data_IF_004523977707
#
_entry.id   IF_004523977707
#
_cell.length_a   1.000
_cell.length_b   1.000
_cell.length_c   1.000
_cell.angle_alpha   90.00
_cell.angle_beta   90.00
_cell.angle_gamma   90.00
#
_symmetry.space_group_name_H-M   'P 1'
#
loop_
_entity.id
_entity.type
_entity.pdbx_description
1 polymer ?
#
# COMPACT_ATOMS: atom_id res chain seq x y z
N UNK A 1 5.14 12.11 12.47
CA UNK A 1 5.79 13.15 11.81
C UNK A 1 7.65 12.95 12.21
N UNK A 2 7.69 13.38 13.49
CA UNK A 2 9.11 13.56 14.22
C UNK A 2 9.82 12.51 13.98
N UNK A 3 9.62 11.00 14.16
CA UNK A 3 10.17 9.53 13.89
C UNK A 3 11.09 9.67 11.95
N UNK A 4 10.11 10.52 11.13
CA UNK A 4 10.54 10.57 9.42
C UNK A 4 11.96 11.39 9.55
N UNK A 5 11.31 12.59 9.85
CA UNK A 5 12.09 13.58 10.26
C UNK A 5 13.88 13.01 10.78
N UNK A 6 13.87 12.55 11.89
CA UNK A 6 14.60 11.59 12.44
C UNK A 6 15.83 10.79 11.78
N UNK A 7 15.03 9.90 10.61
CA UNK A 7 15.64 9.23 10.21
C UNK A 7 16.09 9.88 8.77
N UNK A 8 15.64 10.92 8.04
CA UNK A 8 16.08 11.45 7.35
C UNK A 8 17.35 12.23 7.32
N UNK A 9 16.88 13.04 8.53
CA UNK A 9 18.59 13.40 8.97
C UNK A 9 19.83 12.51 9.63
N UNK A 10 19.58 11.58 9.00
CA UNK A 10 20.64 9.48 9.14
C UNK A 10 21.30 9.64 8.21
N UNK A 11 20.26 9.90 7.27
CA UNK A 11 20.60 9.24 5.68
C UNK A 11 19.92 8.12 5.61
N UNK A 12 18.88 7.68 6.34
CA UNK A 12 17.98 6.92 6.40
C UNK A 12 16.49 7.07 5.28
N UNK A 13 16.31 6.41 4.18
CA UNK A 13 15.53 6.64 3.51
C UNK A 13 14.12 5.96 3.99
N UNK A 14 13.08 7.01 4.09
CA UNK A 14 11.85 5.70 4.66
C UNK A 14 10.77 6.12 3.53
N UNK A 15 10.36 5.24 3.30
CA UNK A 15 9.03 4.84 2.06
C UNK A 15 8.14 4.47 2.55
N UNK A 16 6.86 4.81 2.34
CA UNK A 16 5.79 4.36 3.03
C UNK A 16 5.00 3.85 2.08
N UNK A 17 4.60 2.91 2.16
CA UNK A 17 3.10 1.96 1.11
C UNK A 17 1.96 2.12 1.65
N UNK A 18 1.16 2.31 1.07
CA UNK A 18 -0.41 1.83 1.59
C UNK A 18 -0.76 0.78 -0.07
N UNK A 19 -0.79 -0.31 0.30
CA UNK A 19 -1.80 -1.60 -0.37
C UNK A 19 -3.14 -1.30 0.20
N UNK A 20 -3.81 -1.16 -1.37
CA UNK A 20 -5.23 -0.37 -1.04
C UNK A 20 -6.26 -1.50 -1.98
N UNK A 21 -7.25 -2.34 -1.16
CA UNK A 21 -8.38 -2.83 -2.13
C UNK A 21 -9.47 -2.14 -2.40
N UNK A 22 -10.02 -2.54 -3.53
CA UNK A 22 -11.27 -2.21 -3.60
C UNK A 22 -12.07 -2.98 -1.96
N UNK A 23 -13.50 -2.36 -1.96
CA UNK A 23 -14.79 -3.51 -0.89
C UNK A 23 -15.22 -4.39 -1.45
N UNK A 24 -15.73 -4.08 -2.88
CA UNK A 24 -15.56 -5.78 -3.52
C UNK A 24 -14.65 -6.61 -3.63
N UNK A 25 -13.21 -6.35 -3.84
CA UNK A 25 -12.55 -7.30 -3.64
C UNK A 25 -11.77 -7.89 -2.43
N UNK A 26 -12.10 -6.97 -0.94
CA UNK A 26 -11.84 -7.40 0.17
C UNK A 26 -13.03 -8.42 0.16
N UNK A 27 -14.38 -8.11 0.02
CA UNK A 27 -15.95 -8.66 0.57
C UNK A 27 -15.30 -10.06 -0.18
N UNK A 28 -15.06 -10.02 -1.85
CA UNK A 28 -14.64 -11.75 -1.81
C UNK A 28 -13.16 -12.25 -1.42
N UNK A 29 -12.09 -11.71 -1.03
CA UNK A 29 -11.26 -12.50 -0.11
C UNK A 29 -11.72 -13.03 1.11
N UNK A 30 -12.58 -12.52 1.71
CA UNK A 30 -13.34 -12.82 2.83
C UNK A 30 -14.47 -13.76 2.67
N UNK A 31 -15.13 -14.09 1.83
CA UNK A 31 -16.05 -14.84 1.22
C UNK A 31 -15.09 -16.30 1.08
N UNK A 32 -14.07 -15.86 0.05
CA UNK A 32 -13.17 -17.27 -0.27
C UNK A 32 -12.52 -18.03 0.86
N UNK A 33 -12.30 -16.85 2.00
CA UNK A 33 -11.61 -17.70 3.22
C UNK A 33 -12.48 -18.27 4.34
N UNK A 34 -13.58 -18.03 4.31
CA UNK A 34 -14.67 -18.98 4.93
C UNK A 34 -15.26 -19.91 4.52
N UNK A 35 -14.35 -20.29 3.07
CA UNK A 35 -15.23 -22.01 2.37
C UNK A 35 -13.84 -22.82 1.97
N UNK A 36 -12.70 -21.75 2.02
CA UNK A 36 -11.68 -22.62 1.53
C UNK A 36 -10.54 -22.84 2.26
N UNK A 37 -10.80 -25.06 2.64
CA UNK A 37 -9.91 -25.53 3.74
C UNK A 37 -8.83 -24.46 3.64
N UNK A 38 -7.86 -24.10 2.94
CA UNK A 38 -6.35 -23.93 2.41
C UNK A 38 -6.70 -22.60 3.32
N UNK A 39 -7.27 -21.81 3.41
CA UNK A 39 -7.36 -20.38 3.55
C UNK A 39 -8.29 -20.25 5.26
N UNK A 40 -9.05 -20.51 5.47
CA UNK A 40 -9.90 -20.62 6.52
C UNK A 40 -8.85 -20.19 7.97
N UNK A 41 -8.05 -20.19 8.27
CA UNK A 41 -7.22 -20.07 9.39
C UNK A 41 -6.72 -18.91 9.26
N UNK A 42 -6.70 -17.96 8.01
CA UNK A 42 -6.49 -16.97 8.42
C UNK A 42 -7.35 -16.02 8.47
N UNK A 43 -8.96 -16.58 8.15
CA UNK A 43 -10.24 -15.63 8.75
C UNK A 43 -9.86 -15.49 10.77
N UNK A 44 -9.64 -14.26 11.02
CA UNK A 44 -10.05 -14.20 12.76
C UNK A 44 -11.26 -13.41 12.66
N UNK A 45 -12.19 -13.42 13.71
CA UNK A 45 -13.57 -12.86 14.29
C UNK A 45 -13.31 -11.11 14.08
N UNK A 46 -12.11 -10.50 14.19
CA UNK A 46 -11.85 -9.44 13.61
C UNK A 46 -11.86 -8.89 12.11
N UNK A 47 -11.41 -10.29 11.13
CA UNK A 47 -11.58 -9.42 9.85
C UNK A 47 -13.17 -9.34 9.34
N UNK A 48 -14.12 -10.06 9.69
CA UNK A 48 -15.57 -10.36 10.20
C UNK A 48 -16.31 -9.03 10.33
N UNK A 49 -15.84 -8.65 11.59
CA UNK A 49 -16.15 -7.47 12.67
C UNK A 49 -15.77 -6.19 11.67
N UNK A 50 -14.87 -6.17 10.78
CA UNK A 50 -14.43 -5.04 9.53
C UNK A 50 -15.14 -4.75 8.80
N UNK A 51 -16.38 -5.71 8.45
CA UNK A 51 -16.60 -5.92 7.00
C UNK A 51 -17.66 -4.86 6.92
N UNK A 52 -17.90 -4.02 8.35
CA UNK A 52 -18.94 -2.97 8.30
C UNK A 52 -18.57 -1.50 8.65
N UNK A 53 -17.29 -1.94 8.60
CA UNK A 53 -16.14 -0.96 9.50
C UNK A 53 -15.19 -0.07 8.28
N UNK A 54 -16.16 -0.42 6.96
CA UNK A 54 -15.33 0.26 6.15
C UNK A 54 -15.33 1.83 5.39
N UNK A 55 -15.85 2.44 5.81
CA UNK A 55 -15.47 3.65 5.50
C UNK A 55 -14.65 4.35 7.26
N UNK A 56 -15.32 3.64 8.18
CA UNK A 56 -14.43 4.00 9.31
C UNK A 56 -12.73 3.97 9.01
N UNK A 57 -12.62 2.95 8.73
CA UNK A 57 -11.43 2.77 7.93
C UNK A 57 -10.80 3.33 6.87
N UNK A 58 -11.52 4.02 5.96
CA UNK A 58 -11.50 4.90 4.81
C UNK A 58 -10.73 6.34 5.27
N UNK A 59 -12.09 6.48 6.77
CA UNK A 59 -11.84 8.07 7.21
C UNK A 59 -10.58 8.05 7.89
N UNK A 60 -10.05 6.97 8.91
CA UNK A 60 -8.85 7.11 9.51
C UNK A 60 -7.62 7.11 8.39
N UNK A 61 -7.46 6.67 7.25
CA UNK A 61 -6.85 6.34 6.29
C UNK A 61 -6.56 7.94 5.26
N UNK A 62 -7.49 8.40 5.37
CA UNK A 62 -7.26 9.90 5.04
C UNK A 62 -7.08 10.82 6.02
N UNK A 63 -7.46 10.82 7.49
CA UNK A 63 -6.82 11.37 8.35
C UNK A 63 -5.26 10.90 8.17
N UNK A 64 -5.08 9.46 8.28
CA UNK A 64 -3.80 9.48 8.44
C UNK A 64 -2.64 10.63 7.34
N UNK A 65 -2.91 10.30 6.02
CA UNK A 65 -2.27 11.16 4.82
C UNK A 65 -2.49 12.10 4.99
N UNK A 66 -3.44 12.65 5.62
CA UNK A 66 -3.75 14.27 5.83
C UNK A 66 -2.42 14.64 6.76
N UNK A 67 -2.31 14.05 7.76
CA UNK A 67 -1.33 14.54 8.87
C UNK A 67 -0.15 13.90 8.40
N UNK A 68 0.61 12.95 7.91
CA UNK A 68 1.62 12.38 7.80
C UNK A 68 2.24 12.33 6.30
N UNK A 69 1.24 12.42 5.65
CA UNK A 69 1.94 13.19 3.92
C UNK A 69 2.79 13.99 3.93
N UNK A 70 3.95 13.98 3.51
CA UNK A 70 5.18 14.64 3.48
C UNK A 70 5.82 14.97 2.15
N UNK A 71 6.38 16.00 1.77
CA UNK A 71 6.99 16.35 0.66
C UNK A 71 8.16 15.11 0.42
N UNK A 72 8.92 15.04 1.08
CA UNK A 72 10.27 14.12 1.82
C UNK A 72 9.93 12.61 1.86
N UNK A 73 8.66 12.68 2.38
CA UNK A 73 8.00 10.98 2.52
C UNK A 73 6.95 11.05 2.69
N UNK A 74 6.36 10.83 1.63
CA UNK A 74 4.97 10.68 0.53
C UNK A 74 4.55 9.56 1.21
N UNK A 75 3.02 9.13 1.41
CA UNK A 75 2.59 8.12 1.12
C UNK A 75 2.57 7.53 -0.18
N UNK A 76 2.71 6.61 -0.88
CA UNK A 76 2.00 6.12 -2.34
C UNK A 76 0.93 4.71 -2.13
N UNK A 77 0.48 4.94 -2.25
CA UNK A 77 -0.99 4.16 -2.80
C UNK A 77 -0.41 3.42 -3.56
N UNK A 78 -0.71 1.18 -3.40
CA UNK A 78 -0.62 0.12 -4.51
C UNK A 78 -1.86 -0.31 -4.70
N UNK A 79 -2.46 -0.53 -5.62
CA UNK A 79 -3.76 -1.07 -6.24
C UNK A 79 -3.30 -2.11 -6.16
N UNK A 80 -4.18 -3.43 -5.27
CA UNK A 80 -3.34 -4.51 -4.97
C UNK A 80 -4.98 -5.48 -5.02
N UNK A 81 -6.00 -5.02 -5.88
CA UNK A 81 -7.03 -6.07 -6.23
C UNK A 81 -6.13 -7.64 -7.06
N UNK A 82 -4.83 -7.16 -7.96
CA UNK A 82 -4.00 -7.76 -8.74
C UNK A 82 -2.77 -8.37 -7.72
N UNK A 83 -2.71 -8.99 -6.75
CA UNK A 83 -1.55 -9.13 -6.06
C UNK A 83 -0.17 -9.19 -6.65
N UNK A 84 0.26 -9.75 -7.87
CA UNK A 84 1.01 -9.91 -8.38
C UNK A 84 1.58 -8.62 -9.16
N UNK A 85 0.68 -8.20 -10.01
CA UNK A 85 0.77 -6.56 -10.58
C UNK A 85 1.37 -5.55 -9.06
N UNK A 86 0.65 -5.63 -8.09
CA UNK A 86 0.98 -5.01 -6.86
C UNK A 86 2.31 -4.95 -6.26
N UNK A 87 2.99 -6.46 -6.37
CA UNK A 87 4.24 -6.75 -6.00
C UNK A 87 5.20 -5.96 -6.68
N UNK A 88 5.18 -5.95 -8.17
CA UNK A 88 5.73 -6.03 -8.92
C UNK A 88 6.32 -4.56 -9.20
N UNK A 89 5.21 -3.54 -9.17
CA UNK A 89 4.80 -2.45 -9.37
C UNK A 89 5.44 -2.13 -7.86
N UNK A 90 5.13 -2.25 -6.51
CA UNK A 90 5.42 -2.13 -5.12
C UNK A 90 7.72 -2.16 -5.30
N UNK A 91 7.73 -3.22 -5.66
CA UNK A 91 9.95 -3.58 -6.02
C UNK A 91 10.08 -2.16 -7.26
N UNK A 92 9.44 -2.31 -8.31
CA UNK A 92 10.00 -1.20 -8.87
C UNK A 92 9.85 0.40 -8.19
N UNK A 93 8.89 0.82 -8.02
CA UNK A 93 8.82 2.00 -6.74
C UNK A 93 10.09 2.33 -6.11
N UNK A 94 10.72 1.22 -5.46
CA UNK A 94 11.15 1.36 -4.67
C UNK A 94 12.62 1.36 -5.27
N UNK A 95 12.94 0.58 -5.62
CA UNK A 95 14.01 0.28 -6.76
C UNK A 95 14.22 1.57 -7.02
N UNK A 96 13.33 2.21 -7.78
CA UNK A 96 13.47 3.58 -8.88
C UNK A 96 13.80 4.81 -7.80
N UNK A 97 13.94 4.47 -6.80
CA UNK A 97 14.61 5.67 -5.58
C UNK A 97 16.47 5.78 -5.94
N UNK A 98 16.76 4.51 -5.81
CA UNK A 98 17.94 4.03 -5.36
C UNK A 98 18.67 3.82 -6.71
N UNK A 99 20.51 4.30 -6.81
CA UNK A 99 21.32 3.94 -7.78
C UNK A 99 22.24 3.43 -7.42
N UNK A 100 22.83 2.22 -7.69
CA UNK A 100 23.49 1.16 -7.62
C UNK A 100 24.49 0.44 -8.52
N UNK A 101 25.63 0.00 -8.27
CA UNK A 101 26.11 -1.15 -8.98
C UNK A 101 25.50 -1.77 -9.37
N UNK A 102 25.85 -2.40 -10.64
CA UNK A 102 24.96 -2.94 -11.89
C UNK A 102 23.72 -2.97 -11.64
N UNK A 103 22.27 -1.67 -11.35
CA UNK A 103 21.42 -1.87 -11.07
C UNK A 103 21.12 -1.58 -13.07
N UNK A 104 20.37 -3.01 -13.34
CA UNK A 104 19.61 -3.31 -14.72
C UNK A 104 18.31 -2.48 -14.68
N UNK A 105 18.29 -1.35 -15.31
CA UNK A 105 17.09 -0.94 -15.61
C UNK A 105 16.29 -1.52 -16.17
N UNK A 106 16.61 -1.98 -17.31
CA UNK A 106 16.00 -2.97 -18.22
C UNK A 106 15.00 -3.75 -17.74
N UNK A 107 15.42 -4.55 -16.45
CA UNK A 107 14.96 -5.83 -16.10
C UNK A 107 14.30 -4.69 -14.85
N UNK A 108 14.27 -3.69 -14.19
CA UNK A 108 13.49 -3.47 -12.95
C UNK A 108 12.33 -2.81 -13.95
N UNK A 109 12.84 -1.64 -14.95
CA UNK A 109 11.03 -1.55 -15.95
C UNK A 109 10.51 -0.23 -14.84
N UNK A 110 9.36 0.37 -15.65
CA UNK A 110 8.90 1.54 -15.57
C UNK A 110 7.99 1.05 -14.38
N UNK A 111 7.30 1.67 -13.76
CA UNK A 111 6.25 1.63 -12.62
C UNK A 111 4.77 2.17 -13.02
N UNK A 112 3.88 1.61 -13.15
CA UNK A 112 2.61 1.58 -14.17
C UNK A 112 1.91 2.63 -12.71
N UNK A 113 1.61 3.71 -13.51
CA UNK A 113 1.29 4.82 -12.40
C UNK A 113 -0.35 4.29 -12.47
N UNK A 114 -0.68 3.29 -13.31
CA UNK A 114 -2.26 3.29 -13.11
C UNK A 114 -2.54 2.04 -11.42
N UNK A 115 -1.20 1.75 -11.31
CA UNK A 115 -1.09 0.77 -9.99
C UNK A 115 -0.88 1.52 -8.67
N UNK A 116 0.45 2.69 -9.36
CA UNK A 116 1.37 3.16 -8.08
C UNK A 116 0.51 4.69 -8.17
N UNK A 117 0.02 4.92 -7.22
CA UNK A 117 -0.26 6.81 -7.17
C UNK A 117 0.08 7.53 -5.79
N UNK A 118 0.16 8.49 -5.33
CA UNK A 118 0.47 9.01 -4.37
C UNK A 118 -0.52 9.26 -3.68
N UNK A 119 -0.46 8.92 -1.95
CA UNK A 119 -1.57 8.81 -1.29
C UNK A 119 -2.49 10.25 -1.29
N UNK A 120 -2.10 11.36 -1.14
CA UNK A 120 -2.81 12.47 -1.36
C UNK A 120 -4.03 12.61 -2.27
N UNK A 121 -3.54 11.91 -3.68
CA UNK A 121 -4.54 12.13 -4.86
C UNK A 121 -5.60 11.17 -4.41
N UNK A 122 -5.38 10.37 -3.32
CA UNK A 122 -6.57 9.35 -3.44
C UNK A 122 -7.35 9.60 -2.17
N UNK A 123 -7.44 11.11 -1.89
CA UNK A 123 -8.59 11.28 -0.57
C UNK A 123 -9.93 11.54 -1.10
N UNK A 124 -10.54 11.02 -0.73
CA UNK A 124 -12.26 11.03 -1.44
C UNK A 124 -12.56 10.25 -2.73
N UNK A 125 -11.62 9.29 -3.05
CA UNK A 125 -12.00 8.14 -3.92
C UNK A 125 -12.76 7.26 -3.25
#
# INVERSE_FOLDING_TARGET
>A
RGLGDVYKRQGISLTKLWFSVTRKEQRTRFAIRQIDPVRQWKLSPMDLASLDKWDDYTRAKEEQFRYTDTEESPWITIKSNDKKRARINAMRYVLSKFEYTNKDHELVGEVDENIVKRGRDQIGD
#
